data_IF_835174192177
#
_entry.id   IF_835174192177
#
_cell.length_a   1.000
_cell.length_b   1.000
_cell.length_c   1.000
_cell.angle_alpha   90.00
_cell.angle_beta   90.00
_cell.angle_gamma   90.00
#
_symmetry.space_group_name_H-M   'P 1'
#
loop_
_entity.id
_entity.type
_entity.pdbx_description
1 polymer ?
#
# COMPACT_ATOMS: atom_id res chain seq x y z
N UNK A 1 -14.58 4.41 -10.72
CA UNK A 1 -16.10 5.07 -9.99
C UNK A 1 -17.36 4.72 -11.24
N UNK A 2 -18.48 4.98 -10.29
CA UNK A 2 -19.80 4.58 -11.24
C UNK A 2 -21.11 5.59 -10.99
N UNK A 3 -21.04 6.16 -12.05
CA UNK A 3 -22.39 7.14 -11.74
C UNK A 3 -23.61 6.58 -11.34
N UNK A 4 -24.72 6.67 -11.53
CA UNK A 4 -26.28 6.18 -11.53
C UNK A 4 -26.51 5.06 -12.48
N UNK A 5 -26.85 3.95 -11.23
CA UNK A 5 -26.89 2.74 -11.69
C UNK A 5 -28.39 3.15 -12.67
N UNK A 6 -29.17 3.54 -12.38
CA UNK A 6 -30.67 3.81 -13.51
C UNK A 6 -30.06 4.86 -14.36
N UNK A 7 -29.14 5.36 -14.65
CA UNK A 7 -29.28 6.12 -15.81
C UNK A 7 -28.92 5.31 -17.23
N UNK A 8 -29.62 5.90 -18.50
CA UNK A 8 -29.26 5.24 -19.62
C UNK A 8 -27.69 4.48 -20.28
N UNK A 9 -26.78 5.21 -19.03
CA UNK A 9 -25.68 4.44 -19.40
C UNK A 9 -24.32 5.49 -18.38
N UNK A 10 -23.31 4.44 -18.30
CA UNK A 10 -22.81 4.30 -16.77
C UNK A 10 -22.37 5.53 -16.04
N UNK A 11 -22.27 6.75 -17.09
CA UNK A 11 -21.22 8.19 -16.97
C UNK A 11 -21.72 8.98 -15.99
N UNK A 12 -23.25 9.08 -16.13
CA UNK A 12 -24.27 9.87 -15.36
C UNK A 12 -24.18 10.36 -13.84
N UNK A 13 -23.89 11.74 -13.32
CA UNK A 13 -23.81 11.73 -11.87
C UNK A 13 -25.03 10.81 -10.95
N UNK A 14 -24.62 10.77 -9.91
CA UNK A 14 -23.63 11.02 -9.36
C UNK A 14 -22.72 9.97 -9.25
N UNK A 15 -21.33 10.53 -10.05
CA UNK A 15 -20.12 9.31 -9.80
C UNK A 15 -19.48 9.48 -8.69
N UNK A 16 -19.40 8.69 -7.98
CA UNK A 16 -18.64 7.75 -6.54
C UNK A 16 -17.94 6.14 -7.27
N UNK A 17 -16.81 5.68 -6.50
CA UNK A 17 -16.28 5.27 -6.13
C UNK A 17 -17.64 3.98 -5.46
N UNK A 18 -17.42 2.61 -6.37
CA UNK A 18 -18.30 1.67 -6.05
C UNK A 18 -17.88 0.28 -6.00
N UNK A 19 -18.15 -0.52 -5.36
CA UNK A 19 -17.42 -2.36 -4.91
C UNK A 19 -17.98 -2.87 -6.34
N UNK A 20 -17.04 -3.38 -7.08
CA UNK A 20 -17.69 -4.08 -8.22
C UNK A 20 -17.77 -5.88 -8.35
N UNK A 21 -18.20 -6.70 -9.27
CA UNK A 21 -18.49 -7.79 -9.08
C UNK A 21 -17.27 -8.79 -8.18
N UNK A 22 -15.99 -8.57 -8.39
CA UNK A 22 -15.14 -8.99 -7.56
C UNK A 22 -14.99 -8.65 -6.27
N UNK A 23 -15.66 -7.86 -5.86
CA UNK A 23 -15.54 -7.93 -4.37
C UNK A 23 -16.51 -8.27 -3.93
N UNK A 24 -17.59 -9.32 -4.29
CA UNK A 24 -18.92 -10.20 -3.53
C UNK A 24 -17.90 -11.65 -3.46
N UNK A 25 -18.95 -12.24 -2.72
CA UNK A 25 -18.95 -13.61 -2.27
C UNK A 25 -18.06 -14.42 -2.84
N UNK A 26 -18.00 -15.20 -3.44
CA UNK A 26 -17.18 -16.21 -4.35
C UNK A 26 -16.18 -15.75 -4.85
N UNK A 27 -16.74 -14.78 -5.63
CA UNK A 27 -15.54 -13.94 -6.75
C UNK A 27 -14.94 -13.39 -5.93
N UNK A 28 -15.05 -12.73 -4.80
CA UNK A 28 -14.22 -11.73 -3.97
C UNK A 28 -13.03 -13.15 -3.40
N UNK A 29 -13.37 -14.23 -3.12
CA UNK A 29 -12.17 -15.01 -2.28
C UNK A 29 -11.30 -15.56 -3.54
N UNK A 30 -11.70 -15.43 -4.63
CA UNK A 30 -11.06 -16.26 -5.69
C UNK A 30 -10.24 -15.26 -6.19
N UNK A 31 -10.63 -13.86 -5.83
CA UNK A 31 -9.33 -12.71 -7.17
C UNK A 31 -9.07 -12.08 -5.93
N UNK A 32 -8.48 -12.82 -4.69
CA UNK A 32 -7.58 -12.15 -3.54
C UNK A 32 -6.82 -13.96 -2.98
N UNK A 33 -5.43 -12.77 -2.42
CA UNK A 33 -4.91 -13.88 -1.63
C UNK A 33 -4.66 -13.19 -0.29
N UNK A 34 -4.33 -14.04 0.81
CA UNK A 34 -4.49 -14.32 1.72
C UNK A 34 -2.33 -14.67 1.84
N UNK A 35 -1.88 -13.39 2.77
CA UNK A 35 -0.43 -13.72 3.05
C UNK A 35 -0.46 -14.67 4.19
N UNK A 36 0.60 -15.28 4.49
CA UNK A 36 0.61 -16.31 5.93
C UNK A 36 1.82 -16.92 6.08
N UNK A 37 2.17 -17.53 6.87
CA UNK A 37 3.65 -17.31 7.33
C UNK A 37 3.54 -19.40 6.70
N UNK A 38 4.39 -19.45 6.51
CA UNK A 38 4.69 -20.66 5.74
C UNK A 38 4.55 -21.88 6.89
N UNK A 39 5.30 -21.80 8.41
CA UNK A 39 4.53 -22.13 9.24
C UNK A 39 2.81 -22.95 9.27
N UNK A 40 2.30 -21.53 9.47
CA UNK A 40 0.66 -21.68 8.99
C UNK A 40 0.42 -22.92 7.96
N UNK A 41 0.77 -22.49 6.79
CA UNK A 41 0.57 -23.42 5.31
C UNK A 41 0.99 -24.59 5.59
N UNK A 42 1.51 -25.23 5.99
CA UNK A 42 2.44 -26.52 6.85
C UNK A 42 1.15 -27.42 7.19
N UNK A 43 0.66 -26.38 8.45
CA UNK A 43 0.14 -26.81 9.65
C UNK A 43 -1.07 -27.49 9.33
N UNK A 44 -1.65 -27.40 8.07
CA UNK A 44 -3.00 -27.56 7.57
C UNK A 44 -4.29 -27.03 8.35
N UNK A 45 -4.42 -25.79 8.42
CA UNK A 45 -5.31 -24.78 9.27
C UNK A 45 -6.06 -23.71 8.51
N UNK A 46 -6.08 -24.60 7.36
CA UNK A 46 -6.94 -23.20 6.58
C UNK A 46 -7.96 -24.12 6.35
N UNK A 47 -8.79 -25.29 6.61
CA UNK A 47 -9.62 -26.03 6.12
C UNK A 47 -10.19 -25.87 7.76
N UNK A 48 -9.37 -26.21 8.59
CA UNK A 48 -10.16 -25.87 10.46
C UNK A 48 -10.53 -24.52 10.61
N UNK A 49 -10.35 -23.64 9.88
CA UNK A 49 -10.89 -22.27 9.73
C UNK A 49 -11.58 -21.61 8.73
N UNK A 50 -11.82 -22.46 8.31
CA UNK A 50 -13.36 -22.34 7.04
C UNK A 50 -12.54 -21.19 6.15
N UNK A 51 -11.03 -21.34 6.04
CA UNK A 51 -10.55 -19.88 5.05
C UNK A 51 -10.73 -20.46 3.17
N UNK A 52 -11.17 -19.71 2.63
CA UNK A 52 -11.58 -19.57 1.13
C UNK A 52 -10.80 -18.56 0.35
N UNK A 53 -10.52 -17.77 0.71
CA UNK A 53 -9.37 -17.40 -0.09
C UNK A 53 -7.91 -17.92 -0.58
N UNK A 54 -7.47 -17.96 -1.65
CA UNK A 54 -5.96 -18.21 -2.09
C UNK A 54 -4.86 -18.14 -0.97
N UNK A 55 -4.44 -19.03 0.34
CA UNK A 55 -2.90 -18.31 1.03
C UNK A 55 -1.64 -18.70 0.28
N UNK A 56 -0.99 -17.41 0.26
CA UNK A 56 0.00 -17.59 -0.12
C UNK A 56 1.27 -17.60 1.17
N UNK A 57 2.19 -18.47 0.95
CA UNK A 57 3.33 -18.16 2.15
C UNK A 57 4.75 -17.00 1.89
N UNK A 58 4.49 -16.26 2.80
CA UNK A 58 5.50 -15.11 2.98
C UNK A 58 7.12 -16.52 2.62
N UNK A 59 7.92 -15.61 2.21
CA UNK A 59 9.16 -16.19 1.87
C UNK A 59 10.51 -14.99 1.77
N UNK A 60 11.92 -15.47 2.26
CA UNK A 60 12.85 -14.44 1.65
C UNK A 60 13.07 -13.29 2.49
N UNK A 61 12.06 -12.90 4.37
CA UNK A 61 12.32 -12.43 4.94
C UNK A 61 13.45 -11.60 5.47
N UNK A 62 14.76 -12.90 5.33
CA UNK A 62 15.84 -12.73 6.17
C UNK A 62 16.85 -12.74 5.08
N UNK A 63 16.97 -12.93 3.80
CA UNK A 63 17.95 -12.49 2.86
C UNK A 63 17.74 -11.35 2.00
N UNK A 64 17.07 -10.45 2.31
CA UNK A 64 17.05 -9.01 1.69
C UNK A 64 17.36 -8.17 2.86
N UNK A 65 17.73 -7.10 2.37
CA UNK A 65 18.74 -5.70 2.88
C UNK A 65 17.97 -4.65 2.06
N UNK A 66 19.08 -3.79 2.96
CA UNK A 66 18.55 -1.70 1.93
C UNK A 66 18.93 -2.14 0.37
N UNK A 67 20.26 -2.91 0.31
CA UNK A 67 20.54 -2.80 -1.54
C UNK A 67 19.18 -3.11 -2.25
N UNK A 68 18.32 -4.49 -2.03
CA UNK A 68 17.46 -5.02 -2.51
C UNK A 68 16.27 -3.62 -2.85
N UNK A 69 16.01 -2.46 -2.31
CA UNK A 69 15.10 -1.72 -2.35
C UNK A 69 15.22 -0.97 -3.66
N UNK A 70 14.29 -1.60 -4.57
CA UNK A 70 14.30 -0.96 -5.83
C UNK A 70 14.13 0.54 -5.94
N UNK A 71 15.78 1.32 -6.84
CA UNK A 71 15.54 2.57 -7.02
C UNK A 71 15.55 3.57 -5.75
N UNK A 72 15.88 2.75 -4.63
CA UNK A 72 15.93 3.34 -3.27
C UNK A 72 16.77 2.79 -2.09
N UNK A 73 17.92 2.10 -2.62
CA UNK A 73 19.05 1.50 -2.00
C UNK A 73 20.22 2.22 -0.88
N UNK A 74 20.14 3.47 -1.33
CA UNK A 74 20.99 4.19 -0.68
C UNK A 74 21.31 4.33 0.93
N UNK A 75 22.61 4.45 1.12
CA UNK A 75 22.79 3.84 2.95
C UNK A 75 24.03 5.44 3.02
N UNK A 76 23.40 6.64 3.09
CA UNK A 76 24.98 7.71 3.30
C UNK A 76 24.99 7.67 4.69
N UNK A 77 25.70 8.12 5.25
CA UNK A 77 26.22 8.48 6.89
C UNK A 77 25.09 9.61 7.37
N UNK A 78 24.59 9.42 8.27
CA UNK A 78 23.48 10.05 8.61
C UNK A 78 24.15 10.48 10.27
N UNK A 79 24.08 12.15 10.21
CA UNK A 79 24.08 12.60 11.49
C UNK A 79 22.81 13.65 12.11
N UNK A 80 22.99 13.59 13.19
CA UNK A 80 21.98 14.48 13.67
C UNK A 80 22.06 14.71 14.91
N UNK A 81 22.40 16.33 14.97
CA UNK A 81 22.87 17.19 15.77
C UNK A 81 22.21 17.38 17.64
N UNK A 82 22.38 16.69 18.35
CA UNK A 82 21.35 16.41 19.67
C UNK A 82 20.97 17.41 20.24
N UNK A 83 21.31 18.93 19.49
CA UNK A 83 20.72 20.28 20.25
C UNK A 83 20.00 20.93 19.64
N UNK A 84 20.15 21.03 18.19
CA UNK A 84 19.72 22.13 17.42
C UNK A 84 18.85 21.15 16.24
N UNK A 85 18.90 19.78 16.33
CA UNK A 85 18.06 18.57 15.53
C UNK A 85 18.77 18.93 13.77
N UNK A 86 19.75 19.39 13.55
CA UNK A 86 20.37 19.65 12.51
C UNK A 86 20.59 18.58 11.54
N UNK A 87 19.90 17.80 10.37
CA UNK A 87 20.39 16.51 10.05
C UNK A 87 21.33 16.95 8.22
N UNK A 88 22.41 15.61 9.06
CA UNK A 88 23.39 15.62 7.85
C UNK A 88 22.87 14.15 7.14
N UNK A 89 23.40 14.50 6.20
CA UNK A 89 23.90 13.13 5.10
C UNK A 89 25.12 13.25 4.01
N UNK A 90 26.23 12.55 4.97
CA UNK A 90 28.06 12.48 4.60
C UNK A 90 28.13 14.43 4.48
N UNK A 91 27.83 14.89 5.45
CA UNK A 91 28.35 15.94 5.60
C UNK A 91 27.66 17.15 5.62
N UNK A 92 26.53 16.80 4.16
CA UNK A 92 25.60 17.99 4.05
C UNK A 92 24.80 18.26 4.80
N UNK A 93 24.00 19.53 4.34
CA UNK A 93 22.62 19.57 5.63
C UNK A 93 21.45 19.62 4.89
N UNK A 94 20.70 18.76 5.41
CA UNK A 94 19.65 18.16 4.89
C UNK A 94 18.64 19.22 5.24
N UNK A 95 17.75 20.47 4.62
CA UNK A 95 16.75 20.70 4.48
C UNK A 95 15.82 21.36 2.94
N UNK A 96 14.89 21.98 3.56
CA UNK A 96 13.72 22.05 2.80
C UNK A 96 13.26 22.71 3.26
N UNK A 97 12.61 23.85 2.26
CA UNK A 97 11.32 25.40 2.61
C UNK A 97 10.04 24.33 2.75
N UNK A 98 9.32 24.78 3.96
CA UNK A 98 7.68 24.14 3.63
C UNK A 98 7.11 24.85 2.78
N UNK A 99 6.37 23.60 2.02
CA UNK A 99 5.70 24.00 0.94
C UNK A 99 3.88 24.87 1.18
N UNK A 100 4.03 26.06 0.69
CA UNK A 100 2.78 26.69 0.77
C UNK A 100 1.80 25.55 0.35
N UNK A 101 1.38 25.35 -0.94
CA UNK A 101 0.49 24.90 -1.70
C UNK A 101 1.30 23.48 -2.54
N UNK A 102 0.37 22.25 -2.51
CA UNK A 102 0.73 21.05 -2.93
C UNK A 102 -0.15 20.63 -4.08
N UNK A 103 0.62 20.18 -5.07
CA UNK A 103 -0.20 19.09 -6.04
C UNK A 103 -1.37 18.56 -5.50
N UNK A 104 -2.40 18.21 -6.13
CA UNK A 104 -3.21 16.81 -5.66
C UNK A 104 -3.80 16.90 -4.65
N UNK A 105 -4.65 18.06 -4.26
CA UNK A 105 -5.09 18.71 -2.98
C UNK A 105 -6.23 19.39 -3.42
N UNK A 106 -6.33 20.60 -3.35
CA UNK A 106 -7.84 21.69 -3.32
C UNK A 106 -8.39 21.13 -4.40
N UNK A 107 -7.96 20.70 -5.82
CA UNK A 107 -8.07 20.53 -7.02
C UNK A 107 -9.00 19.13 -7.16
N UNK A 108 -8.71 18.34 -6.46
CA UNK A 108 -9.20 17.09 -6.27
C UNK A 108 -10.17 16.51 -5.52
N UNK A 109 -10.17 16.85 -3.85
CA UNK A 109 -11.17 16.17 -2.86
C UNK A 109 -12.53 17.66 -3.12
N UNK A 110 -13.51 16.92 -2.56
CA UNK A 110 -14.68 17.93 -2.28
C UNK A 110 -14.49 18.43 -0.72
N UNK A 111 -13.74 18.14 0.32
CA UNK A 111 -13.06 18.62 1.19
C UNK A 111 -12.20 17.79 1.47
#
# INVERSE_FOLDING_TARGET
PMGDPNASIPTPQPVHYRPMFASFGRARTSSRVTFVSQSFLAGGNADKLGLSSKLLPVKTTRSIGKSDMVLNSATPQIEVDPETYEVRADGELLTCEPAQELPMAQRYFLF
#
